data_IF_428001880264
#
_entry.id   IF_428001880264
#
_cell.length_a   1.000
_cell.length_b   1.000
_cell.length_c   1.000
_cell.angle_alpha   90.00
_cell.angle_beta   90.00
_cell.angle_gamma   90.00
#
_symmetry.space_group_name_H-M   'P 1'
#
loop_
_entity.id
_entity.type
_entity.pdbx_description
1 polymer ?
#
# COMPACT_ATOMS: atom_id res chain seq x y z
N UNK A 1 18.12 -4.48 -5.34
CA UNK A 1 17.63 -3.62 -6.71
C UNK A 1 16.27 -3.57 -6.31
N UNK A 2 15.23 -2.49 -6.47
CA UNK A 2 14.08 -2.74 -5.77
C UNK A 2 12.89 -3.84 -6.86
N UNK A 3 11.96 -4.92 -6.77
CA UNK A 3 11.23 -5.58 -7.37
C UNK A 3 9.83 -5.12 -7.19
N UNK A 4 9.33 -5.37 -8.58
CA UNK A 4 7.84 -5.26 -9.10
C UNK A 4 7.03 -6.31 -9.31
N UNK A 5 6.20 -6.36 -8.58
CA UNK A 5 4.88 -7.47 -9.31
C UNK A 5 4.52 -7.51 -10.66
N UNK A 6 4.78 -8.22 -11.56
CA UNK A 6 3.98 -7.71 -12.73
C UNK A 6 2.57 -8.83 -12.63
N UNK A 7 1.42 -8.37 -12.39
CA UNK A 7 0.47 -9.22 -12.14
C UNK A 7 -1.09 -9.25 -13.67
N UNK A 8 -0.98 -10.72 -13.13
CA UNK A 8 -2.10 -10.84 -14.70
C UNK A 8 -3.19 -9.59 -15.09
N UNK A 9 -3.36 -9.09 -13.85
CA UNK A 9 -4.42 -8.05 -14.51
C UNK A 9 -3.56 -6.22 -15.10
N UNK A 10 -2.42 -6.22 -14.49
CA UNK A 10 -1.65 -5.39 -15.50
C UNK A 10 -1.56 -5.82 -17.14
N UNK A 11 -1.33 -7.27 -17.63
CA UNK A 11 -0.88 -7.67 -18.64
C UNK A 11 -2.39 -7.88 -19.12
N UNK A 12 -3.86 -8.12 -18.63
CA UNK A 12 -4.72 -8.25 -19.40
C UNK A 12 -5.31 -6.75 -19.44
N UNK A 13 -4.75 -5.61 -19.05
CA UNK A 13 -4.80 -4.44 -19.23
C UNK A 13 -4.55 -3.92 -20.49
N UNK A 14 -3.33 -3.64 -20.34
CA UNK A 14 -2.58 -3.24 -21.62
C UNK A 14 -2.65 -3.99 -22.75
N UNK A 15 -3.05 -5.78 -22.95
CA UNK A 15 -4.13 -5.83 -23.57
C UNK A 15 -5.09 -5.36 -24.70
N UNK A 16 -5.95 -5.30 -23.24
CA UNK A 16 -7.48 -4.78 -23.88
C UNK A 16 -7.05 -3.20 -24.22
N UNK A 17 -6.59 -2.48 -23.46
CA UNK A 17 -6.53 -1.27 -23.97
C UNK A 17 -5.62 -0.79 -25.24
N UNK A 18 -5.27 -1.92 -25.62
CA UNK A 18 -4.39 -1.94 -26.91
C UNK A 18 -2.95 -0.97 -27.34
N UNK A 19 -2.29 -1.14 -25.65
CA UNK A 19 -1.23 -0.36 -25.58
C UNK A 19 -0.20 -0.25 -26.81
N UNK A 20 -0.07 0.63 -27.48
CA UNK A 20 1.01 0.56 -29.06
C UNK A 20 2.25 1.13 -28.11
N UNK A 21 3.27 0.22 -28.19
CA UNK A 21 4.44 0.53 -28.13
C UNK A 21 4.94 1.36 -28.91
N UNK A 22 4.71 2.74 -28.89
CA UNK A 22 5.98 2.97 -30.48
C UNK A 22 7.52 4.08 -29.66
N UNK A 23 8.05 3.73 -30.39
CA UNK A 23 9.84 3.99 -30.28
C UNK A 23 9.82 5.70 -31.11
N UNK A 24 10.40 6.71 -29.81
CA UNK A 24 10.40 7.82 -30.45
C UNK A 24 12.10 7.75 -30.34
N UNK A 25 11.92 8.49 -31.45
CA UNK A 25 13.70 8.78 -31.81
C UNK A 25 13.75 10.13 -31.30
N UNK A 26 14.34 10.66 -30.14
CA UNK A 26 14.73 11.64 -29.72
C UNK A 26 15.89 13.00 -30.52
N UNK A 27 16.04 14.11 -30.31
CA UNK A 27 16.74 15.02 -31.17
C UNK A 27 18.22 14.60 -30.82
N UNK A 28 18.93 13.28 -30.05
CA UNK A 28 20.19 13.29 -29.95
C UNK A 28 20.16 11.47 -30.28
N UNK A 29 19.57 11.25 -31.45
CA UNK A 29 19.42 9.55 -31.69
C UNK A 29 19.03 8.52 -30.59
N UNK A 30 18.40 8.85 -29.42
CA UNK A 30 17.90 7.72 -28.62
C UNK A 30 17.26 7.02 -28.81
N UNK A 31 16.16 5.69 -28.48
CA UNK A 31 15.39 5.44 -28.24
C UNK A 31 14.60 5.42 -26.98
N UNK A 32 13.58 6.10 -26.97
CA UNK A 32 12.68 6.45 -26.04
C UNK A 32 11.44 6.00 -26.52
N UNK A 33 11.09 4.55 -25.63
CA UNK A 33 9.90 4.11 -25.94
C UNK A 33 8.97 5.31 -24.96
N UNK A 34 7.96 5.27 -25.92
CA UNK A 34 6.47 6.20 -25.56
C UNK A 34 5.85 5.34 -26.06
N UNK A 35 4.64 5.47 -24.77
CA UNK A 35 3.50 4.62 -24.90
C UNK A 35 2.22 5.71 -25.84
N UNK A 36 1.65 5.01 -26.78
CA UNK A 36 0.80 5.87 -27.56
C UNK A 36 -0.67 5.03 -26.69
N UNK A 37 -1.18 5.61 -26.10
CA UNK A 37 -2.44 5.19 -25.55
C UNK A 37 -3.60 5.52 -26.02
N UNK A 38 -4.07 4.48 -26.83
CA UNK A 38 -5.52 5.26 -27.78
C UNK A 38 -6.56 4.84 -26.62
N UNK A 39 -6.76 5.77 -25.55
CA UNK A 39 -7.98 6.10 -25.15
C UNK A 39 -8.97 4.82 -25.49
N UNK A 40 -9.69 3.65 -25.33
CA UNK A 40 -10.75 3.41 -25.85
C UNK A 40 -12.18 4.45 -25.36
N UNK A 41 -12.78 4.82 -26.23
CA UNK A 41 -13.95 5.84 -26.32
C UNK A 41 -14.92 5.77 -25.20
N UNK A 42 -15.50 6.90 -24.28
CA UNK A 42 -16.31 6.77 -24.13
C UNK A 42 -16.46 8.09 -22.74
N UNK A 43 -17.20 8.56 -22.40
CA UNK A 43 -17.07 9.47 -21.01
C UNK A 43 -16.61 8.62 -20.02
N UNK A 44 -16.21 7.64 -19.74
CA UNK A 44 -15.69 6.99 -18.39
C UNK A 44 -14.67 7.30 -18.28
N UNK A 45 -13.90 7.53 -16.89
CA UNK A 45 -12.70 7.76 -16.66
C UNK A 45 -11.78 6.71 -16.63
N UNK A 46 -10.46 6.66 -16.73
CA UNK A 46 -9.76 5.60 -16.67
C UNK A 46 -10.08 4.45 -15.59
N UNK A 47 -10.31 4.70 -14.75
CA UNK A 47 -11.15 3.82 -13.36
C UNK A 47 -11.95 2.81 -13.88
N UNK A 48 -12.95 3.55 -14.65
CA UNK A 48 -14.39 2.71 -14.95
C UNK A 48 -13.85 1.57 -16.35
N UNK A 49 -13.26 2.35 -17.18
CA UNK A 49 -12.44 1.19 -18.15
C UNK A 49 -11.50 0.25 -17.67
N UNK A 50 -10.62 0.77 -16.44
CA UNK A 50 -10.17 -0.65 -15.92
C UNK A 50 -10.95 -1.69 -15.28
N UNK A 51 -12.03 -0.74 -14.29
CA UNK A 51 -13.07 -2.32 -13.77
C UNK A 51 -13.92 -3.08 -15.00
N UNK A 52 -14.46 -2.33 -15.94
CA UNK A 52 -15.02 -3.09 -17.40
C UNK A 52 -13.58 -3.95 -17.50
N UNK A 53 -13.08 -3.60 -17.64
CA UNK A 53 -11.87 -4.57 -18.40
C UNK A 53 -11.69 -6.04 -17.88
N UNK A 54 -11.72 -5.91 -16.35
CA UNK A 54 -11.40 -6.59 -15.36
C UNK A 54 -12.69 -7.70 -15.02
N UNK A 55 -13.64 -7.18 -15.56
CA UNK A 55 -14.90 -7.60 -15.90
C UNK A 55 -15.90 -7.69 -13.99
N UNK A 56 -15.29 -6.19 -13.55
CA UNK A 56 -15.97 -5.85 -12.48
C UNK A 56 -17.74 -5.30 -12.38
N UNK A 57 -18.41 -5.14 -11.37
CA UNK A 57 -19.77 -5.26 -11.88
C UNK A 57 -19.53 -4.21 -11.05
N UNK A 58 -20.53 -2.81 -11.93
CA UNK A 58 -21.13 -2.12 -10.54
C UNK A 58 -22.64 -2.22 -10.26
N UNK A 59 -23.07 -1.95 -9.00
CA UNK A 59 -24.44 -1.90 -8.73
C UNK A 59 -25.57 -1.46 -9.58
N UNK A 60 -26.60 -2.41 -10.02
CA UNK A 60 -27.30 -1.90 -11.08
C UNK A 60 -28.30 -0.82 -10.96
N UNK A 61 -28.94 -0.28 -9.78
CA UNK A 61 -29.45 0.66 -9.24
C UNK A 61 -28.56 2.05 -9.28
N UNK A 62 -27.24 1.82 -8.73
CA UNK A 62 -26.96 3.46 -8.73
C UNK A 62 -25.64 3.02 -9.98
N UNK A 63 -25.44 2.15 -10.83
CA UNK A 63 -24.79 2.46 -11.56
C UNK A 63 -22.96 2.96 -11.18
N UNK A 64 -22.36 2.60 -9.79
CA UNK A 64 -21.41 2.88 -8.91
C UNK A 64 -20.80 1.57 -8.79
N UNK A 65 -19.28 1.79 -9.04
CA UNK A 65 -18.53 0.60 -8.31
C UNK A 65 -18.24 0.58 -7.29
N UNK A 66 -18.01 -0.64 -6.46
CA UNK A 66 -17.71 -0.62 -4.77
C UNK A 66 -16.61 0.08 -4.85
N UNK A 67 -16.36 1.06 -3.76
CA UNK A 67 -15.52 1.92 -3.33
C UNK A 67 -14.07 0.76 -3.51
N UNK A 68 -14.12 -0.19 -2.83
CA UNK A 68 -12.68 -0.99 -3.06
C UNK A 68 -12.12 -1.58 -4.36
N UNK A 69 -13.37 -1.94 -4.90
CA UNK A 69 -12.81 -1.83 -7.07
C UNK A 69 -12.74 -0.47 -7.46
N UNK A 70 -12.75 0.54 -7.05
CA UNK A 70 -12.47 1.75 -7.38
C UNK A 70 -10.91 1.64 -6.77
N UNK A 71 -11.04 1.86 -5.93
CA UNK A 71 -8.95 1.79 -5.19
C UNK A 71 -8.63 0.79 -5.90
N UNK A 72 -8.84 -0.28 -5.70
CA UNK A 72 -7.77 -1.29 -6.97
C UNK A 72 -7.37 -0.88 -8.17
N UNK A 73 -8.61 -0.56 -8.75
CA UNK A 73 -8.44 0.21 -10.00
C UNK A 73 -7.52 1.30 -10.21
N UNK A 74 -7.33 2.01 -9.33
CA UNK A 74 -6.54 3.94 -9.31
C UNK A 74 -5.45 3.08 -8.80
N UNK A 75 -4.90 1.94 -8.37
CA UNK A 75 -3.46 1.64 -7.72
C UNK A 75 -3.08 0.97 -9.24
N UNK A 76 -4.19 -0.26 -9.58
CA UNK A 76 -3.82 -0.83 -11.08
C UNK A 76 -3.20 0.48 -12.17
N UNK A 77 -3.76 1.69 -12.26
CA UNK A 77 -3.51 2.38 -13.10
C UNK A 77 -2.33 3.32 -12.87
N UNK A 78 -2.05 3.78 -11.62
CA UNK A 78 -0.60 3.76 -10.79
C UNK A 78 0.40 2.66 -10.95
N UNK A 79 0.30 1.65 -11.58
CA UNK A 79 1.42 0.78 -11.44
C UNK A 79 1.52 0.40 -12.87
N UNK A 80 0.39 0.50 -13.37
CA UNK A 80 0.65 0.43 -15.03
C UNK A 80 2.08 0.64 -16.12
N UNK A 81 2.75 2.08 -15.67
CA UNK A 81 3.81 2.88 -16.22
C UNK A 81 5.11 1.77 -15.74
N UNK A 82 5.01 1.29 -14.55
CA UNK A 82 5.92 0.30 -14.21
C UNK A 82 5.93 -1.01 -14.71
N UNK A 83 4.68 -1.92 -14.77
CA UNK A 83 4.19 -2.84 -15.58
C UNK A 83 5.11 -2.55 -16.98
N UNK A 84 4.64 -1.68 -17.57
CA UNK A 84 4.88 -1.71 -19.12
C UNK A 84 6.31 -1.40 -19.60
N UNK A 85 7.04 -0.75 -18.69
CA UNK A 85 8.39 -1.35 -18.52
C UNK A 85 9.05 -2.17 -18.77
N UNK A 86 8.99 -2.96 -17.86
CA UNK A 86 9.20 -4.33 -17.20
C UNK A 86 8.79 -4.95 -18.75
N UNK A 87 7.63 -4.81 -19.40
CA UNK A 87 7.08 -5.85 -20.36
C UNK A 87 8.23 -5.23 -21.88
N UNK A 88 8.74 -3.63 -21.74
CA UNK A 88 9.62 -3.36 -22.65
C UNK A 88 10.81 -4.01 -22.61
N UNK A 89 11.70 -3.94 -21.23
CA UNK A 89 12.68 -4.32 -20.97
C UNK A 89 13.28 -5.92 -21.25
N UNK A 90 12.04 -7.00 -20.81
CA UNK A 90 12.22 -8.29 -20.75
C UNK A 90 11.56 -8.84 -22.03
N UNK A 91 11.16 -8.07 -22.72
CA UNK A 91 10.08 -8.82 -24.29
C UNK A 91 9.10 -9.52 -24.12
N UNK A 92 8.50 -9.39 -22.40
CA UNK A 92 7.59 -10.59 -22.40
C UNK A 92 6.82 -9.91 -21.85
N UNK A 93 5.34 -10.74 -21.39
CA UNK A 93 3.62 -10.52 -21.09
C UNK A 93 3.38 -11.31 -19.89
N UNK A 94 4.33 -12.29 -19.03
CA UNK A 94 4.41 -13.07 -18.39
C UNK A 94 4.20 -12.92 -17.17
N UNK A 95 3.48 -12.59 -16.27
CA UNK A 95 3.18 -12.39 -14.51
C UNK A 95 4.51 -13.00 -14.26
N UNK A 96 5.29 -12.35 -13.21
CA UNK A 96 6.05 -12.73 -12.14
C UNK A 96 6.54 -11.53 -11.55
N UNK A 97 7.60 -11.74 -10.84
CA UNK A 97 8.50 -10.85 -9.86
C UNK A 97 9.56 -10.27 -10.97
N UNK A 98 9.97 -9.07 -11.13
CA UNK A 98 11.20 -8.14 -11.92
C UNK A 98 11.90 -7.33 -11.20
N UNK A 99 13.20 -7.25 -11.31
CA UNK A 99 13.60 -6.04 -10.72
C UNK A 99 13.65 -4.58 -11.71
N UNK A 100 13.70 -3.82 -10.86
CA UNK A 100 13.12 -2.58 -11.46
C UNK A 100 14.47 -1.71 -11.14
N UNK A 101 14.80 -0.63 -12.41
CA UNK A 101 15.73 0.30 -11.84
C UNK A 101 15.53 1.16 -11.13
N UNK A 102 16.44 1.77 -10.09
CA UNK A 102 16.30 2.52 -9.00
C UNK A 102 15.36 3.82 -9.10
N UNK A 103 16.52 4.41 -10.15
CA UNK A 103 16.52 5.75 -11.07
C UNK A 103 15.43 5.77 -12.27
N UNK A 104 14.40 4.70 -12.19
CA UNK A 104 13.47 4.97 -13.51
C UNK A 104 12.36 5.95 -12.49
N UNK A 105 11.91 7.05 -13.91
CA UNK A 105 10.79 8.13 -13.31
C UNK A 105 9.57 7.14 -13.07
N UNK A 106 9.37 5.86 -13.92
CA UNK A 106 8.11 5.44 -13.43
C UNK A 106 7.96 4.97 -12.27
N UNK A 107 9.18 4.20 -12.04
CA UNK A 107 9.02 3.73 -10.33
C UNK A 107 9.05 4.67 -9.92
N UNK A 108 9.89 5.30 -9.50
CA UNK A 108 10.38 7.10 -8.38
C UNK A 108 8.42 7.50 -8.58
N UNK A 109 7.83 7.54 -9.62
CA UNK A 109 6.65 8.22 -9.45
C UNK A 109 5.47 7.24 -9.00
N UNK A 110 5.52 6.20 -8.91
CA UNK A 110 4.77 4.67 -8.60
C UNK A 110 4.85 5.09 -6.93
N UNK A 111 6.19 4.99 -6.54
CA UNK A 111 6.55 5.06 -4.70
C UNK A 111 6.18 5.92 -4.20
N UNK A 112 6.69 6.93 -5.04
CA UNK A 112 5.53 8.51 -4.34
C UNK A 112 4.03 8.37 -3.97
N UNK A 113 3.08 8.15 -5.77
CA UNK A 113 1.75 8.09 -5.51
C UNK A 113 1.00 6.46 -4.62
N UNK A 114 1.86 5.64 -4.77
CA UNK A 114 1.41 4.89 -3.56
C UNK A 114 1.74 5.11 -2.18
N UNK A 115 3.14 5.78 -2.00
CA UNK A 115 2.51 6.44 -0.52
C UNK A 115 2.09 7.39 -0.24
N UNK A 116 1.81 8.35 -1.00
CA UNK A 116 0.40 8.79 -0.69
C UNK A 116 -1.03 8.70 -0.14
N UNK A 117 -1.38 7.09 -1.56
CA UNK A 117 -2.40 6.62 -1.21
C UNK A 117 -2.74 5.71 0.24
N UNK A 118 -1.66 5.58 0.62
CA UNK A 118 -1.45 4.62 2.09
C UNK A 118 -1.53 5.95 3.34
N UNK A 119 -1.63 6.95 2.50
CA UNK A 119 -1.42 8.32 3.77
C UNK A 119 -3.21 8.77 3.69
N UNK A 120 -4.03 8.13 2.68
CA UNK A 120 -5.01 9.29 2.72
C UNK A 120 -6.12 9.29 3.87
N UNK A 121 -6.23 8.15 4.54
CA UNK A 121 -6.78 8.40 5.88
C UNK A 121 -6.68 8.88 6.73
N UNK A 122 -4.97 9.16 7.46
CA UNK A 122 -4.65 10.05 8.22
C UNK A 122 -4.67 11.52 7.68
N UNK A 123 -4.35 11.41 6.45
CA UNK A 123 -5.06 13.03 5.61
C UNK A 123 -5.85 13.20 6.04
N UNK A 124 -7.17 12.75 5.83
CA UNK A 124 -8.47 12.91 5.59
C UNK A 124 -9.21 13.49 7.21
N UNK A 125 -8.89 12.13 8.07
CA UNK A 125 -8.62 12.55 9.59
C UNK A 125 -8.28 14.32 10.07
N UNK A 126 -6.96 14.26 9.87
CA UNK A 126 -6.45 15.68 9.84
C UNK A 126 -7.33 16.77 9.38
N UNK A 127 -7.20 17.01 8.06
CA UNK A 127 -8.39 17.84 6.99
C UNK A 127 -9.91 17.97 7.91
N UNK A 128 -10.55 17.18 8.27
CA UNK A 128 -11.87 17.47 8.97
C UNK A 128 -11.65 17.91 9.87
N UNK A 129 -10.43 17.95 10.93
CA UNK A 129 -10.24 19.03 12.16
C UNK A 129 -9.58 19.99 11.42
N UNK A 130 -9.26 20.64 10.45
CA UNK A 130 -8.49 21.75 10.39
C UNK A 130 -9.05 22.14 9.00
N UNK A 131 -10.43 22.17 8.93
CA UNK A 131 -10.74 22.74 7.56
C UNK A 131 -9.79 23.96 6.17
N UNK A 132 -10.11 25.13 7.04
CA UNK A 132 -9.36 26.14 6.92
C UNK A 132 -7.99 26.27 7.09
N UNK A 133 -7.28 25.45 7.46
CA UNK A 133 -5.58 25.67 8.29
C UNK A 133 -4.77 26.13 6.78
N UNK A 134 -3.91 26.87 6.85
CA UNK A 134 -2.67 27.05 5.60
C UNK A 134 -1.59 26.26 5.73
N UNK A 135 -1.47 25.23 6.69
CA UNK A 135 -0.75 24.10 7.16
C UNK A 135 -0.88 22.94 6.18
N UNK A 136 -2.07 22.78 5.64
CA UNK A 136 -2.89 21.29 5.18
C UNK A 136 -1.88 21.11 4.00
N UNK A 137 -2.16 22.40 3.00
CA UNK A 137 -1.00 22.48 1.69
C UNK A 137 -0.07 22.05 1.91
N UNK A 138 0.65 22.58 2.95
CA UNK A 138 2.19 21.96 3.07
C UNK A 138 2.23 20.69 3.66
N UNK A 139 1.19 20.05 4.62
CA UNK A 139 1.08 18.46 4.51
C UNK A 139 0.63 17.78 3.80
N UNK A 140 -0.06 18.20 2.92
CA UNK A 140 -0.21 17.62 1.83
C UNK A 140 1.54 17.51 0.66
N UNK A 141 2.15 18.32 0.61
CA UNK A 141 3.76 18.18 -0.23
C UNK A 141 4.98 16.83 0.77
N UNK A 142 4.31 17.67 2.27
CA UNK A 142 5.44 16.10 2.78
C UNK A 142 4.82 14.80 2.51
N UNK A 143 3.73 14.49 2.50
CA UNK A 143 2.92 12.95 2.35
C UNK A 143 3.02 12.81 0.29
N UNK A 144 3.24 13.73 -0.40
CA UNK A 144 3.75 13.42 -1.72
C UNK A 144 5.06 13.04 -1.56
N UNK A 145 6.16 13.81 -0.89
CA UNK A 145 7.32 14.08 -1.16
C UNK A 145 8.07 12.22 -0.64
N UNK A 146 7.27 11.82 0.12
CA UNK A 146 8.23 10.77 1.01
C UNK A 146 8.80 9.70 0.33
N UNK A 147 9.92 9.58 0.40
CA UNK A 147 10.84 8.77 -0.29
C UNK A 147 10.85 7.30 0.42
N UNK A 148 11.09 6.48 -0.59
CA UNK A 148 11.54 4.79 0.18
C UNK A 148 10.21 4.19 0.03
N UNK A 149 10.38 3.07 0.28
CA UNK A 149 8.77 2.47 0.48
C UNK A 149 8.07 2.60 1.30
N UNK A 150 8.43 3.04 2.12
CA UNK A 150 7.99 2.98 3.95
C UNK A 150 7.30 4.56 3.66
N UNK A 151 5.73 4.55 3.80
CA UNK A 151 4.98 5.85 3.63
C UNK A 151 4.78 6.70 4.97
N UNK A 152 5.45 5.56 6.12
CA UNK A 152 5.37 6.05 7.47
C UNK A 152 6.27 6.52 7.61
N UNK A 153 7.51 7.14 7.06
CA UNK A 153 8.70 8.40 7.13
C UNK A 153 8.09 9.55 7.49
N UNK A 154 7.00 9.73 6.40
CA UNK A 154 6.43 11.14 6.91
C UNK A 154 6.21 11.65 8.47
N UNK A 155 6.22 10.61 9.30
CA UNK A 155 6.08 10.93 10.41
C UNK A 155 7.47 11.54 10.76
N UNK A 156 8.87 11.12 10.45
CA UNK A 156 10.07 11.37 11.19
C UNK A 156 10.22 12.62 10.69
N UNK A 157 9.84 12.86 8.93
CA UNK A 157 9.90 14.20 8.68
C UNK A 157 8.82 15.54 9.44
N UNK A 158 7.94 14.89 9.57
CA UNK A 158 7.08 15.54 10.37
C UNK A 158 7.20 16.40 11.96
N UNK A 159 8.04 15.32 12.29
CA UNK A 159 9.03 15.17 13.94
C UNK A 159 10.15 16.59 13.51
N UNK A 160 11.10 16.24 12.83
CA UNK A 160 11.49 17.21 11.94
C UNK A 160 11.74 18.45 12.30
N UNK A 161 10.13 19.01 11.74
CA UNK A 161 10.08 19.81 11.74
C UNK A 161 8.21 20.48 12.29
N UNK A 162 8.20 19.92 13.42
CA UNK A 162 7.37 20.03 14.47
C UNK A 162 7.49 21.06 15.40
N UNK A 163 6.76 22.26 15.53
CA UNK A 163 6.64 23.66 16.38
C UNK A 163 5.53 24.13 15.93
N UNK A 164 4.50 23.47 15.37
CA UNK A 164 3.00 24.08 16.07
C UNK A 164 2.12 22.66 16.61
N UNK A 165 0.97 23.12 16.91
CA UNK A 165 0.39 22.13 17.48
C UNK A 165 -0.49 21.50 16.29
N UNK A 166 -0.78 21.78 15.20
CA UNK A 166 -1.09 21.17 14.07
C UNK A 166 -0.15 20.34 13.52
N UNK A 167 0.88 20.68 13.84
CA UNK A 167 1.83 19.09 12.99
C UNK A 167 1.93 18.24 14.64
N UNK A 168 2.24 18.61 15.75
CA UNK A 168 2.30 17.82 16.66
C UNK A 168 0.24 16.32 16.73
N UNK A 169 -0.62 17.58 16.37
CA UNK A 169 -1.47 16.49 16.16
C UNK A 169 -1.57 15.65 14.50
N UNK A 170 -0.83 16.36 13.90
CA UNK A 170 -0.57 15.39 12.27
C UNK A 170 0.14 13.90 12.97
N UNK A 171 0.71 14.72 13.35
CA UNK A 171 1.96 13.21 14.08
C UNK A 171 1.69 12.61 14.53
N UNK A 172 0.65 12.73 15.80
CA UNK A 172 -0.37 11.81 16.49
C UNK A 172 -1.92 10.96 15.67
N UNK A 173 -2.16 11.67 14.72
CA UNK A 173 -3.29 10.98 13.60
C UNK A 173 -2.31 10.51 12.69
N UNK A 174 -1.02 10.22 12.27
CA UNK A 174 -0.58 9.22 11.56
C UNK A 174 0.47 8.07 12.26
N UNK A 175 0.71 8.09 13.29
CA UNK A 175 1.59 7.08 14.65
C UNK A 175 0.40 6.31 14.56
N UNK A 176 -0.87 6.58 15.15
CA UNK A 176 -2.13 6.22 15.40
C UNK A 176 -2.63 5.35 13.92
N UNK A 177 -2.95 5.85 13.21
CA UNK A 177 -3.33 4.92 11.90
C UNK A 177 -2.28 3.93 11.36
N UNK A 178 -0.75 4.31 11.43
CA UNK A 178 0.30 3.22 11.09
C UNK A 178 0.45 2.32 12.01
N UNK A 179 -0.04 2.52 13.08
CA UNK A 179 0.10 1.09 14.79
C UNK A 179 -1.35 -0.06 14.57
N UNK A 180 -2.24 1.07 13.81
CA UNK A 180 -3.45 0.48 13.67
C UNK A 180 -3.35 -0.70 12.34
N UNK A 181 -2.89 0.29 11.00
CA UNK A 181 -2.54 -1.16 9.89
C UNK A 181 -1.43 -1.91 10.51
N UNK A 182 -0.49 -1.83 10.59
CA UNK A 182 0.67 -2.87 11.12
C UNK A 182 0.11 -3.81 11.88
N UNK A 183 -0.68 -3.71 13.13
CA UNK A 183 -1.04 -4.64 13.86
C UNK A 183 -1.92 -5.29 13.12
N UNK A 184 -3.31 -4.73 12.30
CA UNK A 184 -4.34 -5.38 11.63
C UNK A 184 -3.49 -6.19 10.50
N UNK A 185 -2.43 -5.59 9.80
CA UNK A 185 -1.73 -6.41 8.78
C UNK A 185 -0.90 -8.13 9.45
N UNK A 186 -0.31 -7.42 10.80
CA UNK A 186 0.24 -8.53 11.29
C UNK A 186 -0.86 -9.75 11.70
N UNK A 187 -1.97 -9.62 12.23
CA UNK A 187 -3.12 -10.17 13.16
C UNK A 187 -3.59 -11.03 11.46
N UNK A 188 -3.65 -10.43 10.28
CA UNK A 188 -4.14 -11.45 9.43
C UNK A 188 -3.50 -12.83 9.08
N UNK A 189 -1.47 -12.05 9.02
CA UNK A 189 -0.92 -13.07 8.32
C UNK A 189 0.07 -14.16 9.98
N UNK A 190 -0.56 -14.08 10.85
CA UNK A 190 -0.25 -14.87 12.42
C UNK A 190 -1.31 -15.62 12.73
N UNK A 191 -0.91 -16.91 13.13
CA UNK A 191 -1.92 -17.36 14.07
C UNK A 191 -1.47 -17.91 15.31
N UNK A 192 -2.07 -18.56 15.97
CA UNK A 192 -1.62 -19.93 16.89
C UNK A 192 -0.89 -19.30 18.09
N UNK A 193 0.66 -20.29 17.21
CA UNK A 193 1.98 -20.66 18.26
C UNK A 193 2.37 -18.69 17.77
N UNK A 194 2.12 -18.22 17.34
CA UNK A 194 2.86 -16.56 16.78
C UNK A 194 2.44 -15.35 17.98
N UNK A 195 0.98 -15.58 18.58
CA UNK A 195 0.68 -15.41 19.43
C UNK A 195 1.00 -15.48 20.57
N UNK A 196 1.68 -16.57 21.10
CA UNK A 196 1.96 -16.85 22.35
C UNK A 196 3.38 -16.12 22.71
N UNK A 197 4.22 -15.57 22.00
CA UNK A 197 5.44 -14.63 21.53
C UNK A 197 5.11 -12.96 22.39
N UNK A 198 3.67 -12.71 22.23
CA UNK A 198 3.24 -11.52 22.72
C UNK A 198 2.22 -12.04 23.93
N UNK A 199 1.70 -12.92 24.52
CA UNK A 199 0.73 -13.42 25.33
C UNK A 199 1.02 -12.60 26.42
N UNK A 200 0.32 -12.43 27.49
CA UNK A 200 0.70 -11.68 28.96
C UNK A 200 0.56 -12.57 29.59
N UNK A 201 -0.23 -13.81 29.51
CA UNK A 201 -0.31 -15.36 30.20
C UNK A 201 1.29 -16.21 29.52
N UNK A 202 1.77 -16.41 28.79
CA UNK A 202 2.78 -17.23 28.67
C UNK A 202 3.65 -18.00 28.94
N UNK A 203 3.90 -17.47 30.37
CA UNK A 203 4.34 -18.32 31.34
C UNK A 203 3.78 -19.06 31.81
N UNK A 204 2.38 -18.72 32.12
CA UNK A 204 1.46 -19.55 32.88
C UNK A 204 0.51 -20.41 31.80
N UNK A 205 1.00 -20.30 30.38
CA UNK A 205 0.02 -20.78 29.77
C UNK A 205 -0.21 -22.45 29.40
N UNK A 206 -1.24 -22.99 29.67
CA UNK A 206 -1.31 -24.24 29.46
C UNK A 206 -1.50 -24.66 27.86
N UNK A 207 -1.14 -23.97 27.06
CA UNK A 207 -0.87 -24.49 25.66
C UNK A 207 0.81 -24.74 25.81
N UNK A 208 1.51 -24.24 26.61
CA UNK A 208 2.87 -24.49 26.62
C UNK A 208 3.43 -25.81 27.22
N UNK A 209 2.31 -26.46 28.49
CA UNK A 209 2.31 -27.65 28.53
C UNK A 209 1.24 -29.06 27.65
N UNK A 210 0.46 -28.27 27.17
CA UNK A 210 -0.37 -28.95 26.06
C UNK A 210 0.56 -29.72 25.41
N UNK A 211 1.78 -29.82 25.00
CA UNK A 211 3.05 -30.53 24.26
C UNK A 211 3.48 -31.66 25.24
N UNK A 212 3.45 -31.92 26.77
CA UNK A 212 3.44 -32.49 27.37
C UNK A 212 2.78 -34.14 28.11
N UNK A 213 1.70 -33.98 27.11
CA UNK A 213 0.40 -35.13 27.11
C UNK A 213 -0.55 -34.97 28.30
N UNK A 214 -0.90 -33.69 28.65
CA UNK A 214 -2.31 -33.22 29.25
C UNK A 214 -3.08 -33.27 28.94
N UNK A 215 -4.65 -33.33 28.94
CA UNK A 215 -5.71 -33.05 28.10
C UNK A 215 -5.87 -31.76 27.88
N UNK A 216 -6.14 -31.05 26.74
CA UNK A 216 -6.40 -29.98 26.03
C UNK A 216 -7.30 -29.56 26.81
N UNK A 217 -7.05 -28.12 27.70
CA UNK A 217 -7.43 -27.40 28.26
C UNK A 217 -7.86 -25.72 27.25
N UNK A 218 -8.73 -25.69 27.36
CA UNK A 218 -8.99 -24.50 26.64
C UNK A 218 -8.47 -23.41 26.65
N UNK A 219 -7.32 -22.80 25.70
CA UNK A 219 -6.51 -21.68 25.99
C UNK A 219 -7.40 -20.42 26.84
N UNK A 220 -7.18 -19.61 27.83
CA UNK A 220 -7.61 -18.52 28.06
C UNK A 220 -8.09 -17.19 26.97
N UNK A 221 -6.69 -17.62 25.85
CA UNK A 221 -7.56 -16.77 24.38
C UNK A 221 -8.42 -17.34 23.42
N UNK A 222 -9.10 -18.65 23.84
CA UNK A 222 -9.73 -19.04 23.00
C UNK A 222 -10.91 -18.04 23.27
N UNK A 223 -11.24 -17.53 21.80
CA UNK A 223 -12.46 -16.34 21.51
C UNK A 223 -12.55 -15.24 22.37
N UNK A 224 -11.02 -14.94 22.81
CA UNK A 224 -10.58 -13.56 23.17
C UNK A 224 -10.52 -12.75 21.87
N UNK A 225 -10.26 -11.46 21.99
CA UNK A 225 -10.26 -10.46 21.26
C UNK A 225 -8.44 -10.19 21.37
N UNK A 226 -8.14 -10.43 19.98
CA UNK A 226 -6.68 -10.68 20.27
C UNK A 226 -5.80 -8.80 20.05
N UNK A 227 -6.71 -8.08 19.87
CA UNK A 227 -6.31 -6.93 19.93
C UNK A 227 -6.28 -6.41 21.03
N UNK A 228 -7.13 -6.48 22.16
CA UNK A 228 -6.93 -6.37 23.76
C UNK A 228 -6.14 -7.45 24.38
N UNK A 229 -6.22 -8.61 24.05
CA UNK A 229 -5.81 -9.62 24.78
C UNK A 229 -3.87 -9.91 24.84
N UNK A 230 -3.00 -9.55 23.16
CA UNK A 230 -2.06 -9.60 23.08
C UNK A 230 -1.10 -8.15 23.62
N UNK A 231 0.34 -7.99 24.21
CA UNK A 231 0.86 -6.97 24.01
C UNK A 231 1.14 -6.49 22.53
N UNK A 232 -0.50 -5.31 21.95
CA UNK A 232 0.23 -5.04 20.70
C UNK A 232 0.75 -3.78 20.64
N UNK A 233 1.32 -2.97 21.73
CA UNK A 233 2.83 -2.01 21.25
C UNK A 233 3.94 -3.21 20.77
N UNK A 234 4.16 -4.25 21.70
CA UNK A 234 5.86 -5.17 21.02
C UNK A 234 4.64 -5.49 19.98
N UNK A 235 4.19 -6.01 19.44
CA UNK A 235 3.75 -6.99 17.96
C UNK A 235 4.31 -5.34 16.94
N UNK A 236 3.33 -4.15 17.26
CA UNK A 236 4.23 -3.50 16.36
C UNK A 236 5.47 -2.85 16.31
N UNK A 237 6.22 -2.88 17.63
CA UNK A 237 7.26 -2.64 17.30
C UNK A 237 8.53 -3.35 16.46
N UNK A 238 7.92 -4.82 16.70
CA UNK A 238 8.80 -5.88 16.22
C UNK A 238 8.40 -6.05 14.67
N UNK A 239 6.87 -5.78 14.07
CA UNK A 239 6.81 -5.91 12.94
C UNK A 239 7.40 -4.40 12.00
N UNK A 240 7.50 -3.50 12.61
CA UNK A 240 7.86 -2.22 12.09
C UNK A 240 8.57 -2.21 11.96
N UNK A 241 10.06 -2.92 12.24
CA UNK A 241 11.65 -3.24 12.45
C UNK A 241 11.44 -4.51 11.48
N UNK A 242 10.74 -5.62 11.74
CA UNK A 242 11.02 -6.72 10.42
C UNK A 242 10.47 -5.96 8.94
N UNK A 243 9.75 -5.11 8.79
CA UNK A 243 9.43 -4.49 7.37
C UNK A 243 10.31 -3.39 7.20
N UNK A 244 10.74 -2.56 8.27
CA UNK A 244 11.28 -1.25 7.71
C UNK A 244 12.45 -0.83 8.50
N UNK A 245 13.23 -1.99 8.98
CA UNK A 245 14.22 -1.86 10.09
C UNK A 245 15.81 -1.98 9.19
N UNK A 246 15.44 -2.51 8.18
CA UNK A 246 16.75 -2.56 7.45
C UNK A 246 17.36 -1.37 6.28
N UNK A 247 16.73 -0.19 6.41
CA UNK A 247 17.09 1.03 6.03
C UNK A 247 18.22 2.27 6.40
#
# INVERSE_FOLDING_TARGET
MPSFKLKPEHIKIMTDLNFRISILIDSKDRYRPAIDVKRPFGNSGPTTNVCEILGWHCDEESGEYAAEDIEKAEMLIIELPVALQIVMQNHTFEPGEYEVGEYSSAYFNYVHIRNYHALKSPIAEIEEKYKDCDQMERLHEFCMNVSGDNPWKVIDDLKWFARTDFLADAIAVFEKHRDEQVLDEWLKTHDGEDYCKYCPENAECPHGMACYGGEPIEPSCYGADMKEFLYTDSIIEDALEERYGEE
#
